data_IF_598964885492
#
_entry.id   IF_598964885492
#
_cell.length_a   1.000
_cell.length_b   1.000
_cell.length_c   1.000
_cell.angle_alpha   90.00
_cell.angle_beta   90.00
_cell.angle_gamma   90.00
#
_symmetry.space_group_name_H-M   'P 1'
#
loop_
_entity.id
_entity.type
_entity.pdbx_description
1 polymer ?
#
# COMPACT_ATOMS: atom_id res chain seq x y z
N UNK A 1 54.34 -55.09 -9.05
CA UNK A 1 52.66 -54.69 -8.54
C UNK A 1 52.54 -53.81 -8.18
N UNK A 2 51.85 -52.32 -8.51
CA UNK A 2 51.73 -50.93 -7.99
C UNK A 2 50.13 -50.85 -7.70
N UNK A 3 49.80 -50.98 -6.35
CA UNK A 3 48.30 -51.10 -6.16
C UNK A 3 47.93 -49.49 -6.14
N UNK A 4 47.44 -48.95 -7.08
CA UNK A 4 46.86 -47.81 -7.13
C UNK A 4 45.48 -47.73 -6.46
N UNK A 5 45.75 -46.97 -5.32
CA UNK A 5 44.45 -46.61 -4.17
C UNK A 5 43.65 -45.69 -4.92
N UNK A 6 42.29 -45.41 -5.50
CA UNK A 6 41.64 -44.59 -5.92
C UNK A 6 40.30 -44.54 -4.80
N UNK A 7 41.08 -43.22 -4.15
CA UNK A 7 40.33 -42.14 -3.91
C UNK A 7 39.11 -41.47 -4.41
N UNK A 8 37.80 -42.64 -4.01
CA UNK A 8 36.46 -41.89 -4.22
C UNK A 8 36.36 -40.56 -3.43
N UNK A 9 36.44 -39.32 -3.51
CA UNK A 9 36.23 -38.37 -3.15
C UNK A 9 34.41 -38.04 -2.67
N UNK A 10 33.80 -38.18 -1.92
CA UNK A 10 32.23 -38.23 -1.95
C UNK A 10 32.11 -37.03 -1.73
N UNK A 11 31.65 -36.11 -2.70
CA UNK A 11 31.23 -34.48 -2.54
C UNK A 11 29.67 -34.65 -1.55
N UNK A 12 30.03 -34.50 -0.64
CA UNK A 12 28.43 -34.60 0.49
C UNK A 12 28.41 -32.71 0.09
N UNK A 13 27.64 -32.45 -1.01
CA UNK A 13 26.49 -31.42 -0.94
C UNK A 13 25.40 -31.10 -0.22
N UNK A 14 25.98 -30.53 1.14
CA UNK A 14 25.61 -29.94 2.22
C UNK A 14 24.87 -29.12 1.92
N UNK A 15 23.01 -29.26 1.28
CA UNK A 15 22.18 -28.13 0.74
C UNK A 15 22.06 -27.56 2.57
N UNK A 16 22.55 -26.63 2.89
CA UNK A 16 21.83 -25.67 4.32
C UNK A 16 20.49 -24.99 3.54
N UNK A 17 19.36 -25.76 4.72
CA UNK A 17 18.38 -25.32 4.46
C UNK A 17 18.43 -23.31 4.11
N UNK A 18 17.88 -23.07 3.30
CA UNK A 18 17.61 -21.62 3.15
C UNK A 18 16.44 -21.42 4.25
N UNK A 19 17.45 -20.43 5.22
CA UNK A 19 16.31 -20.16 6.33
C UNK A 19 15.84 -18.92 6.16
N UNK A 20 15.05 -18.48 6.00
CA UNK A 20 14.33 -17.30 5.84
C UNK A 20 15.07 -16.21 6.25
N UNK A 21 15.42 -15.30 5.51
CA UNK A 21 16.60 -14.30 5.93
C UNK A 21 15.81 -12.87 6.15
N UNK A 22 15.94 -12.47 7.71
CA UNK A 22 15.82 -11.44 8.30
C UNK A 22 15.88 -10.36 7.62
N UNK A 23 15.10 -9.41 6.75
CA UNK A 23 15.03 -8.35 5.92
C UNK A 23 13.61 -7.57 6.76
N UNK A 24 14.05 -5.73 7.22
CA UNK A 24 13.37 -4.89 7.36
C UNK A 24 13.31 -3.74 6.92
N UNK A 25 12.19 -2.47 6.19
CA UNK A 25 12.52 -1.65 6.15
C UNK A 25 11.21 -0.48 6.98
N UNK A 26 11.80 0.59 7.62
CA UNK A 26 10.68 1.14 8.53
C UNK A 26 11.15 2.55 7.57
N UNK A 27 9.68 3.19 7.22
CA UNK A 27 10.13 4.54 6.70
C UNK A 27 8.69 5.59 6.10
N UNK A 28 8.83 6.95 5.60
CA UNK A 28 7.45 7.52 5.41
C UNK A 28 7.05 7.27 3.74
N UNK A 29 6.29 6.40 3.67
CA UNK A 29 5.63 5.83 2.16
C UNK A 29 5.21 7.22 1.18
N UNK A 30 5.09 8.28 1.68
CA UNK A 30 4.83 9.51 1.08
C UNK A 30 6.11 10.21 0.56
N UNK A 31 7.43 10.93 1.03
CA UNK A 31 8.80 10.70 1.29
C UNK A 31 9.64 10.12 1.05
N UNK A 32 9.30 8.39 0.78
CA UNK A 32 10.02 7.53 0.41
C UNK A 32 11.68 7.47 1.36
N UNK A 33 11.36 8.85 2.13
CA UNK A 33 12.66 8.31 3.52
C UNK A 33 12.59 6.91 4.02
N UNK A 34 14.00 6.50 4.08
CA UNK A 34 13.92 5.40 5.27
C UNK A 34 14.50 5.81 6.31
N UNK A 35 13.64 5.47 7.45
CA UNK A 35 14.27 5.80 8.58
C UNK A 35 15.25 4.15 9.47
N UNK A 36 14.70 3.04 9.10
CA UNK A 36 15.44 2.02 9.46
C UNK A 36 15.50 1.18 8.19
N UNK A 37 16.75 0.21 8.22
CA UNK A 37 17.07 -0.63 6.81
C UNK A 37 17.89 -2.14 7.93
N UNK A 38 17.33 -3.43 7.72
CA UNK A 38 17.96 -4.23 7.32
C UNK A 38 18.30 -5.28 6.43
N UNK A 39 19.04 -5.61 5.83
CA UNK A 39 19.11 -6.56 4.28
C UNK A 39 18.04 -6.16 3.30
N UNK A 40 18.10 -4.84 3.57
CA UNK A 40 16.43 -4.57 2.53
C UNK A 40 16.42 -4.70 0.96
N UNK A 41 17.95 -5.41 0.28
CA UNK A 41 17.93 -6.00 -0.85
C UNK A 41 18.42 -7.35 -0.94
N UNK A 42 18.24 -7.48 0.11
CA UNK A 42 18.19 -9.31 0.13
C UNK A 42 17.07 -10.04 -0.47
N UNK A 43 17.46 -11.15 -1.17
CA UNK A 43 15.81 -11.51 -2.16
C UNK A 43 15.85 -12.23 -1.20
N UNK A 44 14.50 -12.55 -0.93
CA UNK A 44 13.35 -13.78 -0.56
C UNK A 44 12.11 -13.44 -1.14
N UNK A 45 11.55 -15.09 -0.07
CA UNK A 45 10.60 -15.43 -1.20
C UNK A 45 8.78 -14.37 -0.17
N UNK A 46 8.35 -13.64 -1.27
CA UNK A 46 7.09 -12.65 -0.63
C UNK A 46 6.32 -13.44 0.14
N UNK A 47 5.60 -14.48 -0.26
CA UNK A 47 4.81 -14.97 0.10
C UNK A 47 3.35 -14.27 0.37
N UNK A 48 2.58 -14.38 1.02
CA UNK A 48 1.46 -13.72 0.55
C UNK A 48 1.39 -11.95 0.56
N UNK A 49 2.71 -11.55 0.88
CA UNK A 49 2.90 -10.61 0.39
C UNK A 49 2.81 -9.96 -1.16
N UNK A 50 2.96 -10.98 -2.06
CA UNK A 50 2.93 -11.01 -3.80
C UNK A 50 1.55 -10.61 -4.08
N UNK A 51 -0.13 -10.65 -2.73
CA UNK A 51 -1.27 -10.02 -3.30
C UNK A 51 -1.09 -8.68 -3.03
N UNK A 52 0.05 -7.90 -2.61
CA UNK A 52 0.02 -6.46 -2.58
C UNK A 52 -0.06 -5.95 -3.97
N UNK A 53 0.61 -6.63 -5.34
CA UNK A 53 0.56 -6.28 -6.55
C UNK A 53 -0.55 -6.68 -6.92
N UNK A 54 -0.86 -8.17 -6.87
CA UNK A 54 -2.50 -8.35 -7.41
C UNK A 54 -3.46 -7.03 -6.68
N UNK A 55 -3.25 -6.95 -5.72
CA UNK A 55 -4.33 -5.79 -5.44
C UNK A 55 -3.88 -4.40 -6.11
N UNK A 56 -2.48 -4.03 -6.36
CA UNK A 56 -2.27 -3.05 -6.85
C UNK A 56 -2.98 -2.68 -8.13
N UNK A 57 -2.81 -3.90 -8.99
CA UNK A 57 -3.49 -4.18 -10.56
C UNK A 57 -4.93 -4.08 -10.11
N UNK A 58 -5.44 -4.73 -9.31
CA UNK A 58 -7.18 -4.68 -9.35
C UNK A 58 -7.67 -2.82 -9.29
N UNK A 59 -7.36 -2.49 -8.06
CA UNK A 59 -7.13 -0.74 -7.98
C UNK A 59 -7.15 -0.09 -9.32
N UNK A 60 -6.09 -0.84 -10.01
CA UNK A 60 -5.70 0.49 -11.42
C UNK A 60 -7.01 0.11 -12.52
N UNK A 61 -7.27 -1.01 -12.63
CA UNK A 61 -8.45 -1.54 -13.26
C UNK A 61 -9.42 -0.74 -13.29
N UNK A 62 -9.93 -0.96 -11.48
CA UNK A 62 -10.77 0.05 -11.23
C UNK A 62 -10.98 1.22 -11.72
N UNK A 63 -9.44 2.17 -11.49
CA UNK A 63 -9.18 3.76 -11.67
C UNK A 63 -9.89 3.75 -13.05
N UNK A 64 -9.08 2.77 -14.03
CA UNK A 64 -9.50 3.01 -15.12
C UNK A 64 -10.59 2.64 -15.96
N UNK A 65 -11.71 1.83 -15.11
CA UNK A 65 -13.04 1.49 -15.34
C UNK A 65 -13.03 0.28 -15.71
N UNK A 66 -11.73 -0.43 -16.11
CA UNK A 66 -11.98 -1.78 -16.74
C UNK A 66 -12.41 -2.77 -15.70
N UNK A 67 -12.47 -2.72 -14.41
CA UNK A 67 -13.17 -3.19 -13.88
C UNK A 67 -14.49 -2.63 -12.84
N UNK A 68 -15.11 -3.22 -12.60
CA UNK A 68 -16.17 -2.63 -11.29
C UNK A 68 -16.49 -3.80 -10.22
N UNK A 69 -16.49 -2.88 -8.97
CA UNK A 69 -17.11 -3.34 -7.61
C UNK A 69 -17.83 -4.81 -7.42
N UNK A 70 -19.00 -3.93 -8.62
CA UNK A 70 -20.05 -5.46 -8.58
C UNK A 70 -19.93 -6.38 -9.71
N UNK A 71 -18.81 -6.42 -10.30
CA UNK A 71 -18.74 -7.51 -11.59
C UNK A 71 -18.59 -8.79 -10.66
N UNK A 72 -18.79 -9.29 -11.49
CA UNK A 72 -18.56 -11.27 -11.52
C UNK A 72 -17.51 -11.44 -11.33
N UNK A 73 -16.51 -12.42 -10.70
CA UNK A 73 -15.66 -12.89 -10.71
C UNK A 73 -15.92 -14.40 -10.29
N UNK A 74 -15.91 -15.56 -11.77
CA UNK A 74 -15.91 -16.92 -11.25
C UNK A 74 -14.87 -17.31 -11.05
N UNK A 75 -15.09 -18.82 -10.23
CA UNK A 75 -13.66 -19.64 -10.01
C UNK A 75 -13.51 -20.63 -11.28
N UNK A 76 -12.94 -21.03 -12.13
CA UNK A 76 -12.38 -21.88 -12.97
C UNK A 76 -12.13 -22.93 -11.87
N UNK A 77 -12.07 -24.17 -12.49
CA UNK A 77 -11.56 -25.87 -12.04
C UNK A 77 -10.35 -25.49 -11.25
N UNK A 78 -9.20 -24.80 -11.85
CA UNK A 78 -7.75 -24.62 -11.60
C UNK A 78 -7.79 -23.76 -10.36
N UNK A 79 -8.94 -22.47 -10.41
CA UNK A 79 -8.19 -21.73 -9.10
C UNK A 79 -9.24 -22.86 -7.95
N UNK A 80 -10.37 -23.30 -8.08
CA UNK A 80 -10.91 -24.06 -7.13
C UNK A 80 -9.62 -25.12 -6.31
N UNK A 81 -8.34 -25.63 -7.60
CA UNK A 81 -7.51 -26.71 -7.23
C UNK A 81 -6.52 -26.15 -6.14
N UNK A 82 -6.14 -24.66 -6.43
CA UNK A 82 -5.43 -24.20 -5.60
C UNK A 82 -5.07 -24.72 -3.85
N UNK A 83 -3.83 -24.27 -3.69
CA UNK A 83 -3.58 -24.59 -2.09
C UNK A 83 -4.18 -23.66 -1.17
N UNK A 84 -4.46 -23.82 0.01
CA UNK A 84 -4.93 -22.87 0.79
C UNK A 84 -3.38 -21.91 1.68
N UNK A 85 -3.84 -20.85 1.60
CA UNK A 85 -5.45 -19.88 2.13
C UNK A 85 -6.74 -20.29 1.00
N UNK A 86 -7.44 -20.72 1.25
CA UNK A 86 -8.52 -20.11 0.51
C UNK A 86 -9.69 -19.87 0.53
N UNK A 87 -10.65 -18.92 0.00
CA UNK A 87 -12.43 -19.40 0.22
C UNK A 87 -13.21 -20.63 -0.13
N UNK A 88 -12.78 -21.59 -1.04
CA UNK A 88 -13.46 -22.50 -1.19
C UNK A 88 -14.92 -22.42 -2.03
N UNK A 89 -14.85 -21.62 -2.95
CA UNK A 89 -15.84 -21.56 -4.01
C UNK A 89 -15.78 -22.43 -4.84
N UNK A 90 -17.04 -22.98 -5.51
CA UNK A 90 -17.13 -24.33 -6.12
C UNK A 90 -16.99 -23.48 -7.74
N UNK A 91 -16.83 -24.61 -8.23
CA UNK A 91 -16.51 -24.18 -10.03
C UNK A 91 -17.60 -23.67 -10.65
N UNK A 92 -17.49 -22.71 -11.30
CA UNK A 92 -18.40 -21.86 -11.99
C UNK A 92 -19.32 -21.21 -10.89
N UNK A 93 -19.26 -21.22 -9.89
CA UNK A 93 -19.59 -20.27 -8.69
C UNK A 93 -18.84 -18.82 -8.50
N UNK A 94 -18.90 -17.82 -8.31
CA UNK A 94 -18.71 -16.36 -8.25
C UNK A 94 -18.71 -15.61 -7.07
N UNK A 95 -17.98 -14.80 -7.10
CA UNK A 95 -18.23 -13.78 -6.11
C UNK A 95 -17.78 -12.15 -6.77
N UNK A 96 -18.17 -11.04 -6.20
CA UNK A 96 -18.07 -9.77 -6.52
C UNK A 96 -16.76 -9.36 -6.71
N UNK A 97 -16.01 -8.48 -7.58
CA UNK A 97 -14.94 -7.71 -7.11
C UNK A 97 -14.54 -7.45 -5.92
N UNK A 98 -15.87 -6.60 -5.14
CA UNK A 98 -15.69 -5.83 -3.50
C UNK A 98 -15.62 -7.06 -2.53
N UNK A 99 -15.97 -8.33 -2.91
CA UNK A 99 -15.91 -8.93 -1.61
C UNK A 99 -14.66 -10.00 -2.10
N UNK A 100 -14.09 -10.53 -3.50
CA UNK A 100 -12.97 -10.72 -3.83
C UNK A 100 -11.36 -9.95 -3.11
N UNK A 101 -11.60 -8.44 -3.30
CA UNK A 101 -10.88 -7.21 -2.36
C UNK A 101 -10.72 -7.84 -1.16
N UNK A 102 -11.72 -8.18 -0.21
CA UNK A 102 -11.75 -8.21 0.89
C UNK A 102 -11.53 -9.89 1.09
N UNK A 103 -11.60 -10.53 0.22
CA UNK A 103 -11.39 -12.14 0.69
C UNK A 103 -9.34 -11.97 0.61
N UNK A 104 -9.10 -11.48 -0.31
CA UNK A 104 -7.39 -10.95 -0.30
C UNK A 104 -6.30 -10.49 0.54
N UNK A 105 -7.27 -9.77 1.44
CA UNK A 105 -6.87 -8.69 2.37
C UNK A 105 -6.80 -9.41 3.61
N UNK A 106 -8.09 -9.86 4.01
CA UNK A 106 -8.66 -10.19 5.13
C UNK A 106 -8.15 -12.06 5.27
N UNK A 107 -8.85 -13.25 4.37
CA UNK A 107 -8.64 -14.33 4.29
C UNK A 107 -7.03 -14.63 3.69
N UNK A 108 -6.51 -14.18 2.66
CA UNK A 108 -5.51 -13.93 1.72
C UNK A 108 -5.69 -15.28 0.93
N UNK A 109 -7.05 -15.04 0.58
CA UNK A 109 -7.37 -16.46 -0.40
C UNK A 109 -6.81 -16.26 -1.77
N UNK A 110 -6.00 -17.42 -1.78
CA UNK A 110 -5.19 -17.73 -3.42
C UNK A 110 -6.06 -18.02 -4.62
N UNK A 111 -7.23 -18.66 -4.19
CA UNK A 111 -8.15 -19.34 -5.08
C UNK A 111 -8.72 -17.65 -5.99
N UNK A 112 -9.26 -16.57 -5.18
CA UNK A 112 -9.72 -15.60 -5.57
C UNK A 112 -8.70 -14.69 -6.27
N UNK A 113 -7.41 -15.13 -6.07
CA UNK A 113 -5.80 -14.61 -6.92
C UNK A 113 -5.74 -15.01 -8.03
N UNK A 114 -6.23 -16.44 -7.67
CA UNK A 114 -6.38 -16.80 -9.56
C UNK A 114 -7.59 -16.31 -10.04
N UNK A 115 -8.79 -16.11 -9.81
CA UNK A 115 -9.87 -16.47 -10.52
C UNK A 115 -9.81 -14.69 -10.58
N UNK A 116 -9.13 -14.24 -9.92
CA UNK A 116 -9.01 -12.57 -10.98
C UNK A 116 -8.00 -12.41 -11.54
N UNK A 117 -6.99 -12.82 -11.46
CA UNK A 117 -5.92 -12.96 -12.50
C UNK A 117 -6.79 -13.22 -13.74
N UNK A 118 -7.55 -14.53 -13.75
CA UNK A 118 -7.80 -14.82 -14.79
C UNK A 118 -9.11 -14.17 -15.86
N UNK A 119 -10.02 -13.27 -14.55
CA UNK A 119 -11.28 -12.44 -15.17
C UNK A 119 -9.94 -11.41 -16.14
N UNK A 120 -8.50 -10.24 -15.09
CA UNK A 120 -8.51 -9.15 -15.74
C UNK A 120 -7.43 -9.90 -17.15
N UNK A 121 -6.79 -10.67 -17.05
CA UNK A 121 -5.62 -11.08 -18.03
C UNK A 121 -6.01 -12.83 -18.70
N UNK A 122 -7.10 -13.19 -18.83
CA UNK A 122 -7.58 -14.36 -19.20
C UNK A 122 -7.07 -15.55 -18.56
N UNK A 123 -5.77 -15.77 -17.99
CA UNK A 123 -4.96 -16.73 -17.56
C UNK A 123 -4.14 -15.59 -16.53
N UNK A 124 -3.86 -16.92 -15.64
CA UNK A 124 -2.58 -16.71 -14.68
C UNK A 124 -1.32 -16.08 -15.74
N UNK A 125 -1.09 -17.04 -16.56
CA UNK A 125 0.28 -16.93 -16.77
C UNK A 125 0.23 -15.18 -17.66
N UNK A 126 -0.45 -14.79 -18.25
CA UNK A 126 -0.59 -13.63 -18.26
C UNK A 126 -0.89 -12.46 -17.61
N UNK A 127 -1.05 -13.24 -16.60
CA UNK A 127 -1.40 -12.00 -15.00
C UNK A 127 0.17 -11.51 -14.71
N UNK A 128 0.60 -12.81 -14.62
CA UNK A 128 2.24 -12.71 -14.36
C UNK A 128 3.03 -12.04 -14.52
N UNK A 129 2.79 -11.97 -16.27
CA UNK A 129 3.65 -10.80 -17.41
C UNK A 129 3.40 -9.20 -17.09
N UNK A 130 2.34 -8.81 -16.40
CA UNK A 130 1.26 -7.86 -15.97
C UNK A 130 1.92 -7.28 -15.08
N UNK A 131 2.13 -8.46 -13.89
CA UNK A 131 2.73 -7.98 -12.26
C UNK A 131 4.35 -7.60 -12.56
N UNK A 132 4.73 -8.25 -13.77
CA UNK A 132 6.27 -8.02 -13.92
C UNK A 132 6.13 -6.95 -14.51
N UNK A 133 5.50 -6.19 -15.55
CA UNK A 133 5.93 -5.16 -16.03
C UNK A 133 5.35 -4.05 -15.16
N UNK A 134 4.51 -4.17 -14.48
CA UNK A 134 4.20 -3.53 -12.96
C UNK A 134 5.46 -2.70 -11.70
N UNK A 135 6.19 -4.24 -11.95
CA UNK A 135 7.45 -4.46 -10.85
C UNK A 135 8.17 -3.53 -11.62
N UNK A 136 8.54 -3.67 -13.50
CA UNK A 136 9.44 -2.58 -13.37
C UNK A 136 9.14 -1.33 -13.69
N UNK A 137 7.88 -0.68 -13.60
CA UNK A 137 7.17 0.82 -13.61
C UNK A 137 7.54 1.12 -12.78
N UNK A 138 7.09 0.34 -11.48
CA UNK A 138 7.64 0.65 -9.84
C UNK A 138 8.99 0.11 -9.65
N UNK A 139 10.15 0.38 -10.28
CA UNK A 139 11.53 0.35 -9.94
C UNK A 139 11.90 -0.60 -8.98
N UNK A 140 10.99 -1.84 -8.85
CA UNK A 140 10.89 -3.02 -8.36
C UNK A 140 12.50 -4.06 -8.95
N UNK A 141 13.54 -3.54 -8.49
CA UNK A 141 14.14 -3.67 -9.43
C UNK A 141 14.98 -5.61 -9.14
N UNK A 142 14.63 -5.55 -7.97
CA UNK A 142 14.94 -7.10 -7.31
C UNK A 142 14.13 -8.00 -7.32
N UNK A 143 12.82 -8.08 -7.94
CA UNK A 143 11.68 -8.33 -7.58
C UNK A 143 11.05 -9.20 -8.95
N UNK A 144 10.83 -10.28 -8.85
CA UNK A 144 10.14 -11.09 -10.02
C UNK A 144 8.91 -11.88 -9.40
N UNK A 145 7.94 -11.90 -9.88
CA UNK A 145 6.69 -12.63 -9.55
C UNK A 145 6.33 -13.87 -10.65
N UNK A 146 5.73 -14.66 -9.93
CA UNK A 146 6.04 -15.88 -10.48
C UNK A 146 4.70 -16.68 -10.64
N UNK A 147 3.14 -16.21 -9.83
CA UNK A 147 2.24 -16.23 -9.66
C UNK A 147 1.09 -15.08 -8.54
N UNK A 148 0.10 -14.97 -8.69
CA UNK A 148 -0.74 -14.06 -8.12
C UNK A 148 -0.68 -14.16 -6.79
N UNK A 149 -0.83 -15.17 -6.10
CA UNK A 149 -0.80 -15.22 -4.94
C UNK A 149 0.17 -15.82 -3.82
N UNK A 150 1.66 -15.86 -4.26
CA UNK A 150 2.89 -15.92 -3.40
C UNK A 150 2.81 -17.52 -2.68
N UNK A 151 1.99 -18.66 -3.40
CA UNK A 151 2.62 -19.94 -2.87
C UNK A 151 3.64 -20.21 -3.83
N UNK A 152 4.59 -21.27 -3.03
CA UNK A 152 6.31 -21.50 -3.06
C UNK A 152 6.41 -21.82 -4.49
N UNK A 153 7.32 -21.01 -5.39
CA UNK A 153 7.84 -20.63 -6.74
C UNK A 153 8.97 -20.32 -6.37
N UNK A 154 10.46 -21.27 -6.91
CA UNK A 154 11.72 -20.69 -7.22
C UNK A 154 12.43 -19.23 -7.63
N UNK A 155 11.10 -18.76 -8.65
CA UNK A 155 11.61 -17.64 -9.04
C UNK A 155 10.59 -16.23 -8.56
N UNK A 156 10.16 -16.64 -7.52
CA UNK A 156 9.11 -15.74 -7.16
C UNK A 156 9.61 -15.21 -5.51
N UNK A 157 10.77 -14.16 -6.41
CA UNK A 157 11.54 -13.75 -5.17
C UNK A 157 11.40 -11.91 -5.33
N UNK A 158 10.95 -11.43 -4.40
CA UNK A 158 11.26 -9.79 -3.92
C UNK A 158 12.18 -9.72 -2.67
N UNK A 159 12.53 -8.54 -2.25
CA UNK A 159 12.78 -7.48 -1.22
C UNK A 159 12.29 -6.57 -0.29
N UNK A 160 12.99 -6.24 1.05
CA UNK A 160 11.39 -5.93 1.88
C UNK A 160 11.59 -4.27 1.46
N UNK A 161 12.83 -3.90 0.51
CA UNK A 161 12.67 -2.48 0.26
C UNK A 161 11.96 -2.08 -0.91
N UNK A 162 11.67 -3.47 -1.93
CA UNK A 162 10.91 -3.33 -2.77
C UNK A 162 9.10 -3.75 -2.76
N UNK A 163 9.33 -4.24 -1.71
CA UNK A 163 7.84 -4.53 -1.25
C UNK A 163 7.01 -3.34 -0.41
N UNK A 164 8.30 -2.54 0.00
CA UNK A 164 7.87 -1.43 0.76
C UNK A 164 7.71 -0.28 -0.17
N UNK A 165 8.50 0.24 -1.68
CA UNK A 165 7.82 0.86 -2.46
C UNK A 165 6.87 0.47 -3.26
N UNK A 166 6.85 -0.16 -3.24
CA UNK A 166 5.24 -1.17 -3.67
C UNK A 166 3.75 -0.91 -3.30
N UNK A 167 3.81 -1.05 -1.78
CA UNK A 167 3.50 -0.67 -0.45
C UNK A 167 3.13 0.90 -0.10
N UNK A 168 4.14 1.65 -0.61
CA UNK A 168 4.10 2.47 -0.64
C UNK A 168 2.97 3.65 -2.35
N UNK A 169 3.12 3.01 -3.25
CA UNK A 169 2.60 3.31 -3.92
C UNK A 169 1.16 2.55 -4.09
N UNK A 170 0.83 1.83 -3.22
CA UNK A 170 -0.53 1.55 -3.04
C UNK A 170 -1.17 2.54 -1.98
N UNK A 171 -0.80 3.21 -0.87
CA UNK A 171 -0.81 4.35 0.15
C UNK A 171 -1.36 5.53 -0.94
N UNK A 172 0.18 5.74 -1.56
CA UNK A 172 -0.26 7.35 -2.47
C UNK A 172 -1.25 7.36 -4.00
N UNK A 173 -0.96 6.10 -4.49
CA UNK A 173 -2.08 5.82 -6.01
C UNK A 173 -3.24 5.71 -5.30
N UNK A 174 -3.64 5.07 -4.38
CA UNK A 174 -4.60 4.34 -4.35
C UNK A 174 -5.70 5.04 -2.69
N UNK A 175 -5.64 5.82 -1.71
CA UNK A 175 -5.71 6.50 -0.62
C UNK A 175 -7.58 5.68 -0.56
N UNK A 176 -8.12 6.16 -1.34
CA UNK A 176 -10.09 5.17 -1.41
C UNK A 176 -10.23 3.86 -0.61
N UNK A 177 -9.07 3.03 -1.06
CA UNK A 177 -9.24 1.73 -0.47
C UNK A 177 -8.49 1.57 0.81
N UNK A 178 -7.77 2.45 1.30
CA UNK A 178 -6.72 2.00 2.45
C UNK A 178 -7.38 1.58 3.47
N UNK A 179 -9.08 2.16 3.65
CA UNK A 179 -9.51 1.87 5.07
C UNK A 179 -9.77 0.31 5.06
N UNK A 180 -9.92 -0.60 3.95
CA UNK A 180 -10.01 -1.83 3.24
C UNK A 180 -8.97 -2.92 4.03
N UNK A 181 -7.43 -2.13 4.64
CA UNK A 181 -6.64 -2.93 4.77
C UNK A 181 -6.75 -2.99 6.22
N UNK A 182 -7.55 -2.63 7.08
CA UNK A 182 -7.51 -2.21 8.35
C UNK A 182 -8.94 -3.07 8.84
N UNK A 183 -9.67 -3.53 7.59
CA UNK A 183 -10.41 -4.82 8.38
C UNK A 183 -10.34 -6.02 9.45
N UNK A 184 -11.06 -6.57 9.88
CA UNK A 184 -10.35 -7.79 11.04
C UNK A 184 -10.98 -8.45 10.44
N UNK A 185 -12.29 -9.05 10.03
CA UNK A 185 -12.96 -9.63 9.58
C UNK A 185 -13.78 -9.18 8.38
N UNK A 186 -14.19 -10.07 7.26
CA UNK A 186 -14.92 -10.11 6.26
C UNK A 186 -16.10 -11.41 6.16
N UNK A 187 -17.15 -11.03 5.57
CA UNK A 187 -18.48 -12.13 4.97
C UNK A 187 -18.32 -12.16 3.86
N UNK A 188 -18.49 -13.45 3.21
CA UNK A 188 -18.19 -13.79 2.03
C UNK A 188 -19.41 -14.84 1.88
N UNK A 189 -20.29 -15.05 1.37
CA UNK A 189 -21.08 -16.35 1.07
C UNK A 189 -21.29 -16.78 1.84
N UNK A 190 -22.08 -16.17 3.23
CA UNK A 190 -22.39 -16.36 4.52
C UNK A 190 -21.32 -16.76 5.45
N UNK A 191 -20.24 -16.75 5.04
CA UNK A 191 -19.17 -17.17 6.17
C UNK A 191 -18.00 -15.99 6.34
N UNK A 192 -18.09 -16.24 7.50
CA UNK A 192 -17.13 -15.21 8.54
C UNK A 192 -15.87 -15.50 8.56
N UNK A 193 -14.91 -14.48 7.82
CA UNK A 193 -13.57 -14.76 7.99
C UNK A 193 -12.54 -14.06 8.24
N UNK A 194 -11.59 -14.37 9.09
CA UNK A 194 -10.63 -13.10 10.36
C UNK A 194 -9.56 -13.08 9.75
N UNK A 195 -9.00 -11.48 9.50
CA UNK A 195 -7.28 -11.34 9.58
C UNK A 195 -6.30 -12.13 10.27
N UNK A 196 -4.99 -12.28 9.52
CA UNK A 196 -4.00 -12.89 10.08
C UNK A 196 -3.29 -11.81 10.76
N UNK A 197 -3.53 -10.78 10.57
CA UNK A 197 -2.85 -9.19 11.42
C UNK A 197 -3.42 -9.20 12.66
N UNK A 198 -3.16 -10.24 13.56
CA UNK A 198 -3.39 -9.27 14.79
C UNK A 198 -2.93 -8.13 15.56
N UNK A 199 -2.09 -7.85 15.19
CA UNK A 199 -1.87 -6.32 15.19
C UNK A 199 -3.20 -5.68 15.50
N UNK A 200 -3.86 -5.40 14.34
CA UNK A 200 -5.28 -4.63 14.09
C UNK A 200 -6.12 -4.96 14.87
N UNK A 201 -6.61 -5.83 16.20
CA UNK A 201 -6.86 -5.62 16.98
C UNK A 201 -6.63 -5.12 18.48
N UNK A 202 -5.25 -4.74 18.00
CA UNK A 202 -4.54 -4.50 19.67
C UNK A 202 -4.27 -2.85 19.79
N UNK A 203 -4.33 -2.44 18.35
CA UNK A 203 -3.60 -0.55 18.40
C UNK A 203 -4.61 -0.20 16.77
N UNK A 204 -5.50 0.54 17.53
CA UNK A 204 -6.07 1.34 16.46
C UNK A 204 -5.69 1.95 15.40
N UNK A 205 -4.15 2.54 15.59
CA UNK A 205 -3.09 3.13 14.49
C UNK A 205 -2.69 2.65 13.41
N UNK A 206 -3.21 1.16 13.99
CA UNK A 206 -2.18 0.11 12.43
C UNK A 206 -3.74 0.01 11.58
N UNK A 207 -3.47 0.29 9.96
CA UNK A 207 -4.13 -0.22 8.85
C UNK A 207 -2.88 -1.20 8.52
N UNK A 208 -2.89 -2.63 8.55
CA UNK A 208 -2.41 -3.35 8.29
C UNK A 208 -1.98 -3.33 6.60
N UNK A 209 -1.17 -3.47 5.76
CA UNK A 209 -1.55 -4.20 3.99
C UNK A 209 -1.48 -5.60 4.20
N UNK A 210 -0.57 -6.29 4.59
CA UNK A 210 -0.47 -7.62 4.29
C UNK A 210 0.23 -8.57 5.13
N UNK A 211 -0.05 -9.72 5.64
CA UNK A 211 0.42 -10.75 6.39
C UNK A 211 0.79 -11.76 5.31
N UNK A 212 2.48 -12.37 5.54
CA UNK A 212 2.72 -13.93 4.69
C UNK A 212 3.42 -14.52 5.58
N UNK A 213 3.59 -15.98 4.83
CA UNK A 213 3.83 -16.85 5.77
C UNK A 213 4.13 -17.65 4.76
N UNK A 214 5.52 -18.51 4.10
CA UNK A 214 5.28 -20.04 4.11
C UNK A 214 6.55 -20.72 5.06
N UNK A 215 6.75 -21.92 4.72
CA UNK A 215 7.82 -22.50 5.26
C UNK A 215 9.14 -22.03 5.04
N UNK A 216 8.99 -21.68 3.49
CA UNK A 216 10.82 -21.07 3.35
C UNK A 216 10.85 -19.45 3.53
N UNK A 217 9.83 -18.70 3.42
CA UNK A 217 10.22 -17.49 3.59
C UNK A 217 9.36 -16.63 5.46
N UNK A 218 9.24 -17.96 6.08
CA UNK A 218 9.17 -17.30 7.44
C UNK A 218 7.73 -16.91 7.48
N UNK A 219 7.42 -16.11 8.29
CA UNK A 219 6.53 -14.86 8.57
C UNK A 219 6.95 -13.86 8.49
N UNK A 220 5.75 -12.89 7.65
CA UNK A 220 6.07 -11.33 7.26
C UNK A 220 5.24 -10.60 7.29
N UNK A 221 5.58 -9.47 7.15
CA UNK A 221 4.11 -8.59 7.28
C UNK A 221 4.74 -7.38 6.88
N UNK A 222 3.91 -6.80 5.74
CA UNK A 222 3.79 -5.36 5.37
C UNK A 222 2.99 -4.43 6.08
N UNK A 223 2.90 -3.19 6.95
CA UNK A 223 2.15 -2.84 7.66
C UNK A 223 2.11 -1.47 7.75
N UNK A 224 1.84 -0.47 8.01
CA UNK A 224 1.26 0.55 7.65
C UNK A 224 0.54 1.23 9.16
N UNK A 225 1.07 2.48 9.84
CA UNK A 225 0.33 3.27 10.82
C UNK A 225 0.32 4.55 10.16
N UNK A 226 -1.02 5.06 10.47
CA UNK A 226 -1.40 5.99 10.42
C UNK A 226 -1.97 7.29 11.89
N UNK A 227 -1.41 8.11 12.22
CA UNK A 227 -1.74 9.06 13.23
C UNK A 227 -1.84 10.21 13.14
N UNK A 228 -2.78 10.84 12.48
CA UNK A 228 -3.01 12.25 12.01
C UNK A 228 -2.56 12.15 10.70
N UNK A 229 -1.70 13.06 10.40
CA UNK A 229 -1.03 13.12 9.15
C UNK A 229 0.47 12.72 8.88
N UNK A 230 0.61 12.01 9.97
CA UNK A 230 2.08 10.95 10.15
C UNK A 230 1.89 9.52 9.77
N UNK A 231 2.60 9.27 8.51
CA UNK A 231 2.58 7.97 7.98
C UNK A 231 3.69 7.14 8.11
N UNK A 232 3.54 5.88 8.82
CA UNK A 232 4.99 5.05 9.02
C UNK A 232 4.47 3.77 8.49
N UNK A 233 5.82 3.52 7.42
CA UNK A 233 5.14 1.81 6.47
C UNK A 233 6.70 1.03 7.21
N UNK A 234 6.20 -0.15 7.47
CA UNK A 234 7.17 -1.29 7.74
C UNK A 234 7.27 -2.35 7.47
N UNK A 235 8.12 -3.00 6.53
CA UNK A 235 8.17 -4.24 6.57
C UNK A 235 9.24 -4.89 7.03
N UNK A 236 8.45 -5.94 7.50
CA UNK A 236 9.42 -7.03 8.11
C UNK A 236 9.80 -8.63 7.21
N UNK A 237 10.71 -9.55 7.17
CA UNK A 237 10.37 -10.67 6.79
C UNK A 237 11.30 -11.56 7.46
N UNK A 238 11.05 -12.78 7.12
CA UNK A 238 11.43 -14.13 8.02
C UNK A 238 11.66 -14.34 9.37
N UNK A 239 10.53 -13.84 10.55
CA UNK A 239 10.28 -13.89 11.36
C UNK A 239 10.12 -16.05 11.74
N UNK A 240 10.27 -16.36 12.70
CA UNK A 240 10.27 -18.00 13.46
C UNK A 240 8.86 -18.17 13.57
N UNK A 241 7.99 -16.76 14.09
CA UNK A 241 6.65 -17.31 13.95
C UNK A 241 6.02 -15.93 14.10
N UNK A 242 4.29 -16.31 13.78
CA UNK A 242 3.70 -14.72 13.87
C UNK A 242 3.69 -13.71 15.12
N UNK A 243 3.94 -14.27 16.58
CA UNK A 243 3.99 -13.40 17.73
C UNK A 243 5.52 -13.06 17.27
N UNK A 244 6.84 -13.87 17.25
CA UNK A 244 7.62 -12.89 16.84
C UNK A 244 7.68 -12.21 16.12
N UNK A 245 7.28 -12.19 14.49
CA UNK A 245 7.47 -10.75 13.68
C UNK A 245 6.15 -9.81 14.09
N UNK A 246 5.18 -9.68 15.02
CA UNK A 246 4.73 -8.90 15.63
C UNK A 246 5.35 -7.93 16.41
N UNK A 247 5.74 -8.72 17.33
CA UNK A 247 6.87 -7.72 18.15
C UNK A 247 7.78 -7.11 18.07
N UNK A 248 8.66 -7.76 16.62
CA UNK A 248 9.77 -7.19 16.26
C UNK A 248 9.05 -6.11 15.39
N UNK A 249 8.47 -5.97 14.63
CA UNK A 249 7.70 -4.84 13.69
C UNK A 249 7.16 -4.06 14.64
N UNK A 250 6.38 -3.98 15.61
CA UNK A 250 5.74 -3.24 16.24
C UNK A 250 6.67 -1.98 17.42
N UNK A 251 7.69 -3.09 17.80
CA UNK A 251 8.87 -2.30 17.99
C UNK A 251 9.63 -1.18 17.54
N UNK A 252 9.66 -2.08 16.45
CA UNK A 252 10.15 -0.93 15.22
C UNK A 252 9.34 0.22 14.78
N UNK A 253 8.07 -0.30 14.34
CA UNK A 253 7.70 1.07 14.17
C UNK A 253 7.43 1.99 15.48
N UNK A 254 6.80 1.67 16.62
CA UNK A 254 7.24 2.37 17.77
C UNK A 254 8.49 3.01 18.35
N UNK A 255 9.39 2.91 17.74
CA UNK A 255 10.73 3.24 17.77
C UNK A 255 10.85 4.46 16.92
N UNK A 256 10.51 4.12 15.56
CA UNK A 256 10.57 5.40 14.54
C UNK A 256 9.15 6.07 14.53
N UNK A 257 8.11 5.76 15.36
CA UNK A 257 7.01 7.03 15.06
C UNK A 257 7.06 8.43 15.38
N UNK A 258 8.17 8.94 16.27
CA UNK A 258 8.27 9.89 16.58
C UNK A 258 9.58 10.86 16.04
N UNK A 259 9.98 9.91 14.70
CA UNK A 259 11.72 10.73 14.46
C UNK A 259 10.94 11.76 12.94
N UNK A 260 9.93 11.53 12.72
CA UNK A 260 9.17 12.53 11.67
C UNK A 260 8.63 13.57 12.27
N UNK A 261 7.72 13.51 13.69
CA UNK A 261 7.42 14.91 14.14
C UNK A 261 8.96 15.76 14.80
N UNK A 262 10.28 15.08 15.06
CA UNK A 262 11.37 15.96 15.54
C UNK A 262 11.89 16.59 14.57
N UNK A 263 11.72 15.80 13.87
CA UNK A 263 12.41 16.70 12.02
C UNK A 263 12.06 18.00 11.71
N UNK A 264 10.72 17.00 11.37
CA UNK A 264 9.53 17.98 10.46
C UNK A 264 9.36 19.85 12.00
N UNK A 265 9.63 19.71 12.97
CA UNK A 265 9.53 20.65 13.83
C UNK A 265 10.90 21.74 13.72
N UNK A 266 12.24 20.86 13.80
CA UNK A 266 13.48 21.31 13.21
C UNK A 266 13.63 21.84 11.87
N UNK A 267 12.58 21.23 10.73
CA UNK A 267 13.12 21.55 9.54
C UNK A 267 11.94 22.66 9.33
N UNK A 268 10.46 22.78 9.85
CA UNK A 268 10.00 23.82 9.98
C UNK A 268 10.59 25.17 10.66
N UNK A 269 11.50 24.91 11.64
CA UNK A 269 12.00 25.86 11.67
C UNK A 269 13.30 26.54 11.09
N UNK A 270 14.14 25.34 10.47
CA UNK A 270 14.98 25.55 9.53
C UNK A 270 14.44 26.19 8.11
N UNK A 271 13.36 25.43 7.86
CA UNK A 271 12.55 26.01 6.33
C UNK A 271 12.34 27.61 6.47
N UNK A 272 11.07 27.90 7.71
CA UNK A 272 10.75 29.02 8.16
C UNK A 272 12.29 30.26 8.32
N UNK A 273 13.29 29.84 8.36
CA UNK A 273 14.62 30.42 8.38
C UNK A 273 15.31 31.03 7.00
N UNK A 274 14.57 29.80 6.03
CA UNK A 274 15.43 29.57 4.90
C UNK A 274 14.52 29.97 3.39
N UNK A 275 13.26 29.81 3.98
CA UNK A 275 12.46 30.06 2.70
C UNK A 275 11.90 31.67 2.79
N UNK A 276 12.52 32.13 3.50
CA UNK A 276 12.45 33.70 2.95
C UNK A 276 13.00 34.35 1.38
N UNK A 277 13.57 33.35 0.53
CA UNK A 277 14.16 34.07 -0.40
C UNK A 277 13.92 32.96 -1.85
N UNK A 278 13.05 31.43 -1.43
CA UNK A 278 12.60 31.90 -3.14
C UNK A 278 11.52 30.23 -3.51
N UNK A 279 10.59 30.34 -2.84
CA UNK A 279 9.37 29.60 -3.26
C UNK A 279 7.36 30.59 -3.78
N UNK A 280 7.69 30.28 -4.90
CA UNK A 280 6.41 30.55 -5.44
C UNK A 280 5.17 29.60 -4.75
N UNK A 281 4.54 29.91 -3.56
CA UNK A 281 3.22 29.47 -3.50
C UNK A 281 1.99 29.51 -4.17
N UNK A 282 1.08 28.70 -4.43
CA UNK A 282 -0.13 28.80 -5.17
C UNK A 282 -1.32 29.05 -4.08
N UNK A 283 -1.99 29.70 -4.38
CA UNK A 283 -3.81 30.16 -3.79
C UNK A 283 -4.44 29.64 -4.61
N UNK A 284 -5.14 28.17 -3.81
CA UNK A 284 -6.61 28.27 -4.83
C UNK A 284 -7.75 29.43 -3.74
N UNK A 285 -8.17 30.31 -4.83
CA UNK A 285 -8.85 31.34 -4.04
C UNK A 285 -10.40 30.41 -4.39
N UNK A 286 -11.17 30.25 -3.70
CA UNK A 286 -12.65 29.20 -3.67
C UNK A 286 -13.81 30.19 -3.39
N UNK A 287 -13.48 31.44 -3.17
CA UNK A 287 -14.88 32.60 -2.32
C UNK A 287 -14.01 33.87 -2.54
N UNK A 288 -15.38 34.81 -2.49
CA UNK A 288 -15.41 35.84 -2.34
C UNK A 288 -16.69 36.71 -1.69
N UNK A 289 -16.83 36.82 -0.53
CA UNK A 289 -17.53 37.67 0.35
C UNK A 289 -17.81 38.60 1.01
N UNK A 290 -18.66 39.57 0.61
CA UNK A 290 -19.15 40.98 1.87
C UNK A 290 -18.91 40.57 3.54
N UNK A 291 -19.37 39.42 3.91
CA UNK A 291 -19.04 38.93 5.31
C UNK A 291 -18.37 37.60 5.16
N UNK A 292 -17.68 38.05 6.55
CA UNK A 292 -16.71 36.72 6.75
C UNK A 292 -17.67 35.66 7.35
N UNK A 293 -18.57 35.85 7.62
CA UNK A 293 -19.53 34.68 8.39
C UNK A 293 -19.81 34.13 7.39
N UNK A 294 -19.91 34.44 6.04
CA UNK A 294 -20.47 33.72 4.58
C UNK A 294 -18.89 32.94 4.39
N UNK A 295 -17.93 33.66 4.22
CA UNK A 295 -16.69 33.17 4.18
C UNK A 295 -16.72 31.72 4.60
N UNK A 296 -16.63 31.88 5.85
CA UNK A 296 -16.40 30.50 6.78
C UNK A 296 -17.23 29.63 6.80
N UNK A 297 -18.72 29.82 6.31
CA UNK A 297 -19.48 28.84 6.23
C UNK A 297 -19.51 28.08 4.62
N UNK A 298 -18.73 28.83 4.18
CA UNK A 298 -18.12 28.13 2.30
C UNK A 298 -17.20 27.25 2.70
N UNK A 299 -15.91 27.71 3.30
CA UNK A 299 -15.04 26.74 3.71
C UNK A 299 -15.75 25.21 4.04
N UNK A 300 -16.41 25.35 5.26
CA UNK A 300 -17.46 24.37 5.47
C UNK A 300 -18.39 23.65 4.90
N UNK A 301 -19.04 24.67 3.72
CA UNK A 301 -19.59 23.61 2.63
C UNK A 301 -18.62 22.81 1.63
N UNK A 302 -17.47 23.61 1.58
CA UNK A 302 -16.53 22.92 0.80
C UNK A 302 -15.87 21.92 1.61
N UNK A 303 -15.16 21.37 2.66
CA UNK A 303 -15.23 20.55 3.36
C UNK A 303 -16.06 19.34 3.58
N UNK A 304 -17.18 19.53 3.39
CA UNK A 304 -18.14 18.76 3.63
C UNK A 304 -18.90 17.86 2.10
N UNK A 305 -18.49 18.83 0.93
CA UNK A 305 -18.54 18.49 -0.43
C UNK A 305 -17.31 18.08 -0.99
N UNK A 306 -16.38 18.05 -0.46
CA UNK A 306 -15.14 17.38 -1.61
C UNK A 306 -14.48 17.23 -0.48
N UNK A 307 -14.37 15.70 0.19
CA UNK A 307 -13.52 15.43 1.27
C UNK A 307 -11.98 15.71 1.26
N UNK A 308 -11.30 15.60 0.10
CA UNK A 308 -9.95 16.43 -0.31
C UNK A 308 -9.48 16.97 0.69
N UNK A 309 -10.49 18.00 0.12
CA UNK A 309 -9.96 19.77 1.12
C UNK A 309 -9.89 19.60 2.44
N UNK A 310 -10.17 18.58 3.09
CA UNK A 310 -9.88 18.49 4.47
C UNK A 310 -8.82 18.59 5.57
N UNK A 311 -7.81 18.15 4.21
CA UNK A 311 -6.53 17.57 4.31
C UNK A 311 -5.67 19.26 3.78
N UNK A 312 -6.21 20.13 3.70
CA UNK A 312 -5.56 21.30 3.04
C UNK A 312 -6.15 22.44 3.86
N UNK A 313 -4.63 23.30 4.44
CA UNK A 313 -4.83 24.77 4.94
C UNK A 313 -5.71 25.56 4.32
N UNK A 314 -6.96 26.28 5.02
CA UNK A 314 -7.94 27.35 4.70
C UNK A 314 -7.46 28.42 4.89
N UNK A 315 -7.50 29.39 4.44
CA UNK A 315 -7.21 31.03 4.75
C UNK A 315 -7.91 31.55 4.04
N UNK A 316 -8.54 32.47 5.00
CA UNK A 316 -9.55 33.78 4.45
C UNK A 316 -8.87 35.30 4.95
N UNK A 317 -8.87 36.17 3.69
CA UNK A 317 -7.92 37.19 4.05
C UNK A 317 -9.07 38.31 3.43
N UNK A 318 -9.13 39.50 4.34
CA UNK A 318 -9.33 40.28 3.95
C UNK A 318 -8.91 41.41 2.64
N UNK A 319 -9.79 41.79 1.56
CA UNK A 319 -9.16 42.43 0.56
C UNK A 319 -10.15 43.89 -0.03
N UNK A 320 -10.35 44.83 0.99
CA UNK A 320 -10.95 46.04 1.18
C UNK A 320 -12.41 45.41 1.16
N UNK A 321 -13.64 45.41 0.91
CA UNK A 321 -14.58 44.89 1.36
C UNK A 321 -15.11 43.86 1.12
N UNK A 322 -14.21 43.09 0.69
CA UNK A 322 -14.51 41.55 0.41
C UNK A 322 -13.48 40.28 1.22
N UNK A 323 -14.11 39.54 2.06
CA UNK A 323 -13.30 38.24 2.76
C UNK A 323 -13.00 37.05 1.50
N UNK A 324 -11.92 36.63 1.05
CA UNK A 324 -11.57 35.77 0.10
C UNK A 324 -10.65 34.68 1.05
N UNK A 325 -11.22 33.30 0.90
CA UNK A 325 -10.92 32.43 1.08
C UNK A 325 -10.10 31.95 0.07
N UNK A 326 -8.87 30.97 0.66
CA UNK A 326 -7.88 30.43 0.15
C UNK A 326 -7.47 29.31 0.51
N UNK A 327 -7.26 28.05 -0.50
CA UNK A 327 -6.28 27.12 -0.30
C UNK A 327 -5.21 27.12 -0.39
N UNK A 328 -3.73 27.22 0.25
CA UNK A 328 -2.53 27.27 0.46
C UNK A 328 -2.23 25.92 -0.05
N UNK A 329 -1.17 26.21 -1.12
CA UNK A 329 -0.57 24.60 -2.04
C UNK A 329 0.64 24.90 -2.39
N UNK A 330 1.64 24.22 -2.23
CA UNK A 330 2.99 24.37 -2.33
C UNK A 330 3.71 24.32 -4.14
N UNK A 331 2.76 23.72 -4.95
CA UNK A 331 2.92 23.38 -6.32
C UNK A 331 1.69 23.57 -7.40
N UNK A 332 1.81 24.02 -8.02
CA UNK A 332 0.80 24.37 -9.31
C UNK A 332 -0.04 23.18 -9.61
N UNK A 333 0.76 22.16 -9.95
CA UNK A 333 -0.10 20.50 -10.40
C UNK A 333 -1.13 20.20 -9.33
N UNK A 334 -0.86 20.36 -7.91
CA UNK A 334 -1.30 20.35 -6.93
C UNK A 334 -2.88 21.56 -6.73
N UNK A 335 -2.07 22.67 -7.41
CA UNK A 335 -3.45 23.65 -7.02
C UNK A 335 -4.00 23.39 -8.29
N UNK A 336 -3.65 23.01 -9.72
CA UNK A 336 -4.67 22.51 -10.92
C UNK A 336 -5.79 21.95 -10.48
N UNK A 337 -5.19 20.55 -9.62
CA UNK A 337 -5.91 19.61 -9.13
C UNK A 337 -7.33 20.00 -8.65
N UNK A 338 -6.99 20.48 -7.93
CA UNK A 338 -7.90 21.04 -6.75
C UNK A 338 -8.83 21.86 -7.39
N UNK A 339 -7.97 22.92 -8.21
CA UNK A 339 -9.07 23.71 -9.16
C UNK A 339 -10.37 22.80 -10.05
N UNK A 340 -9.80 21.99 -10.24
CA UNK A 340 -10.45 21.01 -11.05
C UNK A 340 -11.78 20.25 -10.09
N UNK A 341 -11.26 19.84 -9.25
CA UNK A 341 -12.23 18.92 -8.20
C UNK A 341 -13.47 19.95 -7.71
N UNK A 342 -13.13 21.00 -7.23
CA UNK A 342 -14.03 21.97 -6.87
C UNK A 342 -14.78 22.78 -8.33
N UNK A 343 -14.41 22.65 -9.43
CA UNK A 343 -15.56 22.91 -10.32
C UNK A 343 -15.94 22.23 -10.76
N UNK A 344 -15.49 20.43 -10.83
CA UNK A 344 -16.49 19.27 -10.86
C UNK A 344 -17.58 19.43 -9.75
N UNK A 345 -17.85 20.13 -8.91
CA UNK A 345 -18.86 20.15 -7.88
C UNK A 345 -19.50 21.24 -8.02
N UNK A 346 -19.58 22.21 -9.09
CA UNK A 346 -20.37 23.15 -9.55
C UNK A 346 -20.04 24.56 -8.61
N UNK A 347 -18.46 24.36 -8.25
CA UNK A 347 -17.99 25.45 -7.65
C UNK A 347 -17.11 26.55 -8.13
N UNK A 348 -17.01 27.71 -8.25
CA UNK A 348 -16.07 28.88 -8.93
C UNK A 348 -14.55 28.11 -8.16
N UNK A 349 -13.36 28.56 -8.58
CA UNK A 349 -12.39 28.29 -8.43
C UNK A 349 -11.25 29.01 -9.36
N UNK A 350 -10.55 30.12 -8.76
CA UNK A 350 -9.29 30.63 -9.29
C UNK A 350 -7.65 30.41 -8.39
N UNK A 351 -6.79 30.13 -9.86
CA UNK A 351 -5.39 29.84 -8.79
C UNK A 351 -4.87 30.93 -8.96
N UNK A 352 -4.04 31.90 -7.83
CA UNK A 352 -3.28 32.89 -7.86
C UNK A 352 -1.68 32.65 -7.29
N UNK A 353 -0.59 32.92 -7.97
CA UNK A 353 0.31 33.06 -7.38
C UNK A 353 1.08 33.61 -6.35
N UNK A 354 1.32 33.68 -5.50
CA UNK A 354 1.72 34.88 -4.22
C UNK A 354 3.27 34.96 -4.36
#
# INVERSE_FOLDING_TARGET
>A
MRIILILLIFSVNFSYPLYAKIASVIGNPHTQEIYFKVNKDTKNYPASLTKIMTLYIIFDELEKKRLNLNDRVYFSKYATYTQPSKLGIAENDFITVNELIDSLIVKSANDAAIAIAEKISGNEKNFVIKMNAYAKELNMKNTNFANPHGLPNRSNLSTAHDIFKLSSKIIIDFPEYLNRFGKTNTDINGKNYKTHNTLLNKYDHYIGLKTGYTRKSGFQISLLSINEDDYLLGIYFGGNSAKERNNKINFLMNKFRHKDVSKNKENKKLIVKNEKENNKYYKVQTSSFKKIKKSKMHITLLKNKIKILRSFEHEIKKNGRYFISYINVDDHRTAKNLCNEIKLNQLDCLIKTS
#
